data_IF_569950253999
#
_entry.id   IF_569950253999
#
_cell.length_a   1.000
_cell.length_b   1.000
_cell.length_c   1.000
_cell.angle_alpha   90.00
_cell.angle_beta   90.00
_cell.angle_gamma   90.00
#
_symmetry.space_group_name_H-M   'P 1'
#
loop_
_entity.id
_entity.type
_entity.pdbx_description
1 polymer ?
#
# COMPACT_ATOMS: atom_id res chain seq x y z
N UNK A 1 8.63 -34.94 12.39
CA UNK A 1 7.95 -34.39 11.58
C UNK A 1 9.04 -32.83 10.90
N UNK A 2 9.05 -33.40 9.61
CA UNK A 2 9.75 -32.37 8.62
C UNK A 2 9.44 -30.97 9.63
N UNK A 3 10.27 -30.01 9.41
CA UNK A 3 10.47 -28.26 9.44
C UNK A 3 10.18 -27.55 8.21
N UNK A 4 8.41 -27.85 8.09
CA UNK A 4 8.02 -27.01 6.61
C UNK A 4 9.29 -25.61 6.76
N UNK A 5 9.92 -25.28 5.89
CA UNK A 5 10.72 -24.24 5.95
C UNK A 5 9.59 -22.86 5.79
N UNK A 6 10.06 -22.32 6.47
CA UNK A 6 9.33 -20.74 6.64
C UNK A 6 9.48 -20.23 4.62
N UNK A 7 8.61 -19.52 4.13
CA UNK A 7 8.93 -19.61 2.63
C UNK A 7 9.03 -17.54 2.94
N UNK A 8 9.45 -17.04 2.26
CA UNK A 8 9.18 -15.73 1.69
C UNK A 8 9.40 -15.30 0.40
N UNK A 9 8.20 -14.39 0.00
CA UNK A 9 8.14 -13.67 -1.10
C UNK A 9 8.18 -12.43 -1.23
N UNK A 10 8.59 -11.69 -2.10
CA UNK A 10 9.00 -10.21 -2.02
C UNK A 10 8.66 -9.87 -3.47
N UNK A 11 7.87 -8.28 -3.63
CA UNK A 11 8.05 -7.51 -4.89
C UNK A 11 8.67 -6.26 -4.30
N UNK A 12 9.57 -5.75 -4.82
CA UNK A 12 10.23 -4.54 -4.93
C UNK A 12 9.82 -3.56 -6.33
N UNK A 13 9.61 -2.47 -5.64
CA UNK A 13 9.87 -1.33 -6.98
C UNK A 13 10.99 -0.56 -6.71
N UNK A 14 11.49 -0.17 -7.16
CA UNK A 14 12.49 1.42 -7.67
C UNK A 14 12.36 1.83 -8.84
N UNK A 15 12.73 3.30 -8.80
CA UNK A 15 12.85 3.69 -9.90
C UNK A 15 13.82 3.22 -11.54
N UNK A 16 13.26 2.85 -12.49
CA UNK A 16 14.50 1.81 -13.41
C UNK A 16 15.08 2.93 -14.63
N UNK A 17 13.95 3.92 -14.62
CA UNK A 17 14.25 4.95 -15.88
C UNK A 17 15.31 6.07 -15.26
N UNK A 18 16.51 6.40 -14.31
CA UNK A 18 16.95 7.15 -14.01
C UNK A 18 18.77 6.18 -14.13
N UNK A 19 19.30 6.75 -15.24
CA UNK A 19 20.73 6.13 -15.21
C UNK A 19 20.87 6.24 -13.85
N UNK A 20 22.40 5.58 -13.42
CA UNK A 20 22.69 5.31 -11.97
C UNK A 20 23.82 6.41 -12.57
N UNK A 21 23.59 7.81 -11.60
CA UNK A 21 25.08 9.22 -11.78
C UNK A 21 26.34 8.37 -11.26
N UNK A 22 27.29 8.60 -11.91
CA UNK A 22 28.53 8.55 -11.55
C UNK A 22 29.24 8.35 -10.62
N UNK A 23 28.70 9.49 -9.81
CA UNK A 23 28.55 10.19 -8.53
C UNK A 23 27.94 9.81 -7.66
N UNK A 24 27.01 9.31 -7.66
CA UNK A 24 25.59 8.72 -6.45
C UNK A 24 25.55 7.17 -6.13
N UNK A 25 25.75 6.88 -5.22
CA UNK A 25 25.38 5.49 -4.77
C UNK A 25 23.84 5.12 -4.53
N UNK A 26 23.34 6.39 -4.34
CA UNK A 26 21.99 6.52 -3.50
C UNK A 26 20.90 6.96 -4.61
N UNK A 27 19.82 6.05 -4.62
CA UNK A 27 18.56 5.96 -5.10
C UNK A 27 17.47 6.49 -3.98
N UNK A 28 16.50 7.92 -4.25
CA UNK A 28 15.22 8.50 -3.45
C UNK A 28 14.23 7.08 -4.12
N UNK A 29 13.15 6.70 -2.86
CA UNK A 29 12.23 6.34 -3.50
C UNK A 29 12.50 4.81 -3.15
N UNK A 30 11.30 4.15 -3.44
CA UNK A 30 11.20 2.83 -3.73
C UNK A 30 10.05 2.17 -2.73
N UNK A 31 8.98 0.84 -2.56
CA UNK A 31 8.65 0.26 -2.31
C UNK A 31 8.56 -1.22 -2.57
N UNK A 32 8.73 -1.80 -0.94
CA UNK A 32 8.35 -3.75 -1.13
C UNK A 32 6.94 -4.08 -0.70
N UNK A 33 6.71 -4.86 -0.92
CA UNK A 33 5.10 -5.81 -0.40
C UNK A 33 5.84 -7.17 -0.19
N UNK A 34 6.06 -7.53 0.77
CA UNK A 34 6.71 -9.01 1.54
C UNK A 34 5.20 -10.18 1.66
N UNK A 35 5.57 -11.16 1.67
CA UNK A 35 4.89 -12.31 2.50
C UNK A 35 5.58 -13.48 3.15
N UNK A 36 5.06 -13.43 4.01
CA UNK A 36 6.01 -14.45 5.22
C UNK A 36 5.77 -15.89 5.78
N UNK A 37 6.19 -16.65 5.81
CA UNK A 37 5.95 -17.95 6.43
C UNK A 37 5.07 -18.72 5.60
N UNK A 38 3.74 -18.96 6.05
CA UNK A 38 2.74 -19.97 5.19
C UNK A 38 2.27 -19.44 4.04
N UNK A 39 2.38 -17.80 4.50
CA UNK A 39 1.58 -16.81 3.08
C UNK A 39 2.18 -17.00 1.46
N UNK A 40 3.62 -17.03 1.36
CA UNK A 40 4.00 -16.98 -0.04
C UNK A 40 3.71 -18.62 -0.62
N UNK A 41 2.98 -19.46 -0.35
CA UNK A 41 2.51 -20.48 -0.92
C UNK A 41 1.24 -20.19 -1.53
N UNK A 42 0.92 -19.34 -0.94
CA UNK A 42 -0.52 -18.39 -1.99
C UNK A 42 -0.11 -17.86 -2.80
N UNK A 43 0.73 -16.91 -2.97
CA UNK A 43 1.47 -16.05 -4.16
C UNK A 43 1.27 -16.56 -5.55
N UNK A 44 0.72 -15.60 -6.20
CA UNK A 44 0.42 -16.12 -7.64
C UNK A 44 0.64 -15.36 -8.57
N UNK A 45 1.19 -14.29 -8.02
CA UNK A 45 1.69 -13.21 -9.20
C UNK A 45 1.97 -12.22 -8.02
N UNK A 46 2.85 -11.13 -8.54
CA UNK A 46 3.45 -9.97 -8.21
C UNK A 46 3.90 -8.94 -9.24
N UNK A 47 4.55 -7.71 -8.91
CA UNK A 47 5.11 -6.66 -9.45
C UNK A 47 5.05 -5.35 -8.94
N UNK A 48 5.44 -4.79 -9.84
CA UNK A 48 5.50 -2.76 -9.81
C UNK A 48 5.07 -2.30 -10.48
N UNK A 49 5.67 -0.90 -10.50
CA UNK A 49 4.65 0.12 -11.53
C UNK A 49 6.51 0.58 -12.43
N UNK A 50 7.75 0.23 -12.26
CA UNK A 50 8.99 0.46 -12.77
C UNK A 50 9.28 1.60 -12.50
N UNK A 51 8.63 2.53 -11.46
CA UNK A 51 8.54 4.09 -11.47
C UNK A 51 9.33 3.95 -9.48
N UNK A 52 8.93 2.91 -9.09
CA UNK A 52 8.81 2.61 -7.72
C UNK A 52 8.17 3.46 -6.59
N UNK A 53 6.98 3.01 -7.21
CA UNK A 53 5.79 4.48 -6.35
C UNK A 53 5.47 3.70 -5.88
N UNK A 54 4.72 1.90 -5.98
CA UNK A 54 4.52 0.92 -5.42
C UNK A 54 4.78 -0.22 -6.10
N UNK A 55 4.68 -1.59 -5.20
CA UNK A 55 4.88 -2.66 -5.26
C UNK A 55 3.18 -3.70 -4.67
N UNK A 56 3.47 -4.86 -5.37
CA UNK A 56 1.79 -5.84 -5.16
C UNK A 56 2.51 -7.35 -5.00
N UNK A 57 1.35 -7.63 -4.16
CA UNK A 57 1.42 -9.23 -4.51
C UNK A 57 0.04 -9.85 -4.86
N UNK A 58 -0.36 -10.73 -5.12
CA UNK A 58 -1.94 -11.25 -5.91
C UNK A 58 -1.95 -12.84 -4.95
N UNK A 59 -2.30 -12.74 -3.77
CA UNK A 59 -2.78 -13.83 -3.47
C UNK A 59 -4.15 -15.14 -3.52
N UNK A 60 -3.75 -16.13 -3.84
CA UNK A 60 -4.86 -17.09 -4.04
C UNK A 60 -5.96 -17.12 -2.73
N UNK A 61 -6.98 -16.90 -2.59
CA UNK A 61 -7.91 -17.30 -1.65
C UNK A 61 -8.36 -18.40 -1.08
N UNK A 62 -7.71 -18.95 0.29
CA UNK A 62 -8.34 -20.25 0.45
C UNK A 62 -9.57 -21.21 0.40
N UNK A 63 -10.55 -19.77 0.22
CA UNK A 63 -12.42 -20.54 0.20
C UNK A 63 -11.95 -20.90 -1.38
N UNK A 64 -12.71 -22.54 -1.71
CA UNK A 64 -12.60 -22.67 -3.57
C UNK A 64 -14.14 -22.67 -3.25
N UNK A 65 -14.29 -22.26 -4.78
CA UNK A 65 -16.12 -22.29 -4.91
C UNK A 65 -16.22 -20.70 -5.27
N UNK A 66 -18.02 -20.79 -4.76
CA UNK A 66 -18.58 -19.66 -5.35
C UNK A 66 -18.19 -18.59 -4.12
N UNK A 67 -17.52 -17.15 -4.67
CA UNK A 67 -17.30 -16.30 -4.16
C UNK A 67 -15.55 -16.04 -3.75
N UNK A 68 -15.21 -16.76 -4.47
CA UNK A 68 -13.97 -16.71 -4.77
C UNK A 68 -13.24 -15.35 -4.89
N UNK A 69 -12.45 -14.72 -3.97
CA UNK A 69 -12.17 -13.88 -4.40
C UNK A 69 -10.42 -13.12 -4.19
N UNK A 70 -9.46 -13.35 -4.92
CA UNK A 70 -8.05 -13.08 -4.94
C UNK A 70 -7.97 -12.00 -4.01
N UNK A 71 -6.75 -11.92 -3.14
CA UNK A 71 -6.41 -10.39 -2.72
C UNK A 71 -5.16 -9.89 -3.43
N UNK A 72 -5.46 -8.84 -3.53
CA UNK A 72 -4.03 -8.08 -3.80
C UNK A 72 -3.71 -6.79 -2.82
N UNK A 73 -2.56 -7.23 -2.39
CA UNK A 73 -2.00 -6.42 -1.61
C UNK A 73 -0.73 -5.41 -2.05
N UNK A 74 -1.11 -4.29 -2.06
CA UNK A 74 0.37 -2.89 -2.28
C UNK A 74 0.56 -2.62 -1.21
N UNK A 75 1.97 -2.07 -1.62
CA UNK A 75 3.29 -1.28 -0.86
C UNK A 75 2.96 -0.19 -1.76
N UNK A 76 2.45 1.33 -1.46
CA UNK A 76 2.84 2.85 -1.89
C UNK A 76 3.54 3.29 -1.16
N UNK A 77 3.92 4.54 -2.31
CA UNK A 77 4.53 5.82 -1.74
C UNK A 77 4.07 6.70 -2.57
N UNK A 78 3.29 7.73 -2.01
CA UNK A 78 2.96 8.56 -2.68
C UNK A 78 3.92 10.15 -2.66
N UNK A 79 4.55 10.55 -4.10
CA UNK A 79 5.62 11.62 -3.60
C UNK A 79 5.27 12.63 -2.88
N UNK A 80 6.63 13.27 -2.24
CA UNK A 80 6.33 14.86 -1.74
C UNK A 80 5.94 15.49 -2.38
N UNK A 81 5.46 16.83 -2.15
CA UNK A 81 5.02 18.15 -3.19
C UNK A 81 6.51 18.50 -3.07
N UNK A 82 6.64 18.73 -4.43
CA UNK A 82 8.29 19.71 -5.07
C UNK A 82 8.48 20.51 -4.03
N UNK A 83 10.06 20.02 -4.00
CA UNK A 83 10.70 20.94 -3.40
C UNK A 83 12.27 21.35 -4.02
N UNK A 84 13.09 22.13 -3.51
CA UNK A 84 14.34 22.45 -3.65
C UNK A 84 15.18 21.25 -4.08
N UNK A 85 15.32 20.17 -3.80
CA UNK A 85 15.94 19.16 -3.90
C UNK A 85 15.94 18.52 -5.16
N UNK A 86 17.20 18.43 -6.31
CA UNK A 86 16.86 18.11 -8.11
C UNK A 86 16.94 16.63 -7.55
N UNK A 87 17.31 15.77 -6.57
CA UNK A 87 16.79 14.11 -6.40
C UNK A 87 15.86 14.08 -5.59
N UNK A 88 14.83 14.82 -5.42
CA UNK A 88 13.03 13.97 -5.05
C UNK A 88 12.76 13.16 -5.76
N UNK A 89 12.19 12.15 -5.62
CA UNK A 89 11.42 11.42 -6.30
C UNK A 89 10.65 12.22 -7.35
N UNK A 90 9.94 13.09 -6.58
CA UNK A 90 8.69 14.22 -7.57
C UNK A 90 9.62 14.54 -9.09
N UNK A 91 11.16 15.17 -8.75
CA UNK A 91 11.40 15.26 -10.00
C UNK A 91 12.07 14.30 -11.01
N UNK A 92 12.48 13.19 -10.28
CA UNK A 92 12.31 11.91 -10.86
C UNK A 92 11.50 11.85 -11.98
N UNK A 93 10.53 11.60 -11.10
CA UNK A 93 9.00 11.43 -12.35
C UNK A 93 8.82 12.71 -13.08
N UNK A 94 8.78 13.57 -12.58
CA UNK A 94 8.63 14.49 -13.60
C UNK A 94 9.91 14.33 -14.63
N UNK A 95 11.06 14.24 -14.56
CA UNK A 95 12.08 14.44 -15.63
C UNK A 95 11.96 12.42 -16.94
N UNK A 96 11.46 11.86 -15.98
CA UNK A 96 11.04 10.51 -16.81
C UNK A 96 9.67 10.85 -17.59
N UNK A 97 8.66 11.87 -17.04
CA UNK A 97 7.75 11.97 -18.18
C UNK A 97 7.53 13.02 -19.14
N UNK A 98 8.38 14.45 -18.84
CA UNK A 98 8.78 14.60 -19.57
C UNK A 98 9.72 14.05 -20.54
N UNK A 99 10.27 13.16 -20.59
CA UNK A 99 11.19 12.48 -21.88
C UNK A 99 9.90 11.10 -22.46
N UNK A 100 8.85 11.20 -21.59
CA UNK A 100 7.63 10.48 -22.32
C UNK A 100 6.67 11.12 -22.83
N UNK A 101 6.97 12.49 -22.90
CA UNK A 101 5.64 12.91 -23.84
C UNK A 101 4.81 13.13 -22.72
N UNK A 102 4.41 12.36 -21.45
CA UNK A 102 3.22 12.79 -20.68
C UNK A 102 3.49 14.30 -20.01
N UNK A 103 2.65 14.68 -20.05
CA UNK A 103 2.72 16.27 -19.17
C UNK A 103 1.56 16.15 -18.33
N UNK A 104 1.98 15.70 -17.13
CA UNK A 104 1.11 15.82 -15.70
C UNK A 104 1.85 15.71 -14.59
N UNK A 105 1.45 16.36 -13.60
CA UNK A 105 2.07 16.46 -12.50
C UNK A 105 2.35 14.86 -11.64
N UNK A 106 3.47 14.75 -11.04
CA UNK A 106 3.76 13.65 -10.67
C UNK A 106 2.75 12.88 -9.43
N UNK A 107 2.27 13.89 -8.40
CA UNK A 107 1.48 13.14 -7.45
C UNK A 107 -0.12 13.15 -7.98
N UNK A 108 -0.32 14.01 -9.23
CA UNK A 108 -1.52 13.33 -10.15
C UNK A 108 -1.78 12.24 -10.87
N UNK A 109 -0.60 12.05 -11.54
CA UNK A 109 -0.32 11.23 -12.04
C UNK A 109 -0.59 9.44 -11.44
N UNK A 110 0.53 9.62 -9.86
CA UNK A 110 0.56 8.88 -8.99
C UNK A 110 -0.95 8.64 -8.85
N UNK A 111 -1.70 9.30 -8.47
CA UNK A 111 -3.16 8.58 -8.32
C UNK A 111 -4.13 8.33 -9.47
N UNK A 112 -4.11 8.99 -10.78
CA UNK A 112 -4.74 8.51 -11.88
C UNK A 112 -3.77 6.86 -11.80
N UNK A 113 -2.81 6.86 -12.21
CA UNK A 113 -2.61 5.45 -12.15
C UNK A 113 -2.66 4.03 -11.24
N UNK A 114 -2.37 4.93 -9.90
CA UNK A 114 -2.92 3.75 -9.17
C UNK A 114 -4.26 3.17 -9.24
N UNK A 115 -5.38 4.67 -8.93
CA UNK A 115 -6.63 4.40 -9.20
C UNK A 115 -6.93 3.31 -10.32
N UNK A 116 -6.30 3.31 -11.53
CA UNK A 116 -6.90 2.56 -12.69
C UNK A 116 -6.23 0.71 -12.36
N UNK A 117 -5.21 0.51 -12.10
CA UNK A 117 -4.56 0.04 -11.03
C UNK A 117 -5.75 -1.18 -10.29
N UNK A 118 -5.25 -0.23 -9.14
CA UNK A 118 -6.92 -0.69 -8.38
C UNK A 118 -8.44 -1.43 -9.16
N UNK A 119 -8.39 -0.51 -9.67
CA UNK A 119 -9.76 -0.83 -10.98
C UNK A 119 -9.62 -2.31 -11.80
N UNK A 120 -8.83 -1.99 -12.32
CA UNK A 120 -8.12 -3.33 -12.90
C UNK A 120 -8.34 -4.54 -12.27
N UNK A 121 -7.70 -4.45 -10.76
CA UNK A 121 -7.21 -5.93 -9.76
C UNK A 121 -9.30 -5.69 -9.39
N UNK A 122 -9.95 -4.62 -9.42
CA UNK A 122 -11.17 -4.85 -8.56
C UNK A 122 -12.07 -5.73 -9.90
N UNK A 123 -11.90 -5.55 -11.54
CA UNK A 123 -12.66 -5.99 -12.41
C UNK A 123 -12.36 -7.25 -12.07
N UNK A 124 -11.19 -8.21 -12.25
CA UNK A 124 -10.66 -9.03 -12.15
C UNK A 124 -10.93 -10.09 -10.76
N UNK A 125 -12.01 -9.26 -9.61
CA UNK A 125 -12.76 -9.43 -8.51
C UNK A 125 -11.94 -9.84 -7.50
N UNK A 126 -10.54 -9.23 -7.79
CA UNK A 126 -9.83 -9.57 -6.11
C UNK A 126 -9.86 -8.09 -5.03
N UNK A 127 -10.46 -8.53 -3.98
CA UNK A 127 -10.46 -7.89 -2.47
C UNK A 127 -8.87 -6.92 -2.82
N UNK A 128 -8.97 -6.05 -2.51
CA UNK A 128 -7.56 -4.92 -2.22
C UNK A 128 -6.88 -4.55 -0.79
N UNK A 129 -6.17 -4.87 -0.35
CA UNK A 129 -5.61 -3.99 0.32
C UNK A 129 -4.05 -2.97 -0.01
N UNK A 130 -4.18 -1.98 0.58
CA UNK A 130 -3.08 -0.56 0.44
C UNK A 130 -2.99 -0.15 1.51
N UNK A 131 -1.17 -0.63 1.57
CA UNK A 131 -0.53 0.26 2.99
C UNK A 131 0.05 1.13 2.29
N UNK A 132 0.19 2.34 2.44
CA UNK A 132 0.66 3.36 1.52
C UNK A 132 1.28 4.85 2.85
N UNK A 133 2.28 5.25 2.42
CA UNK A 133 2.66 6.48 2.66
C UNK A 133 1.84 7.30 2.13
N UNK A 134 1.10 8.54 2.18
CA UNK A 134 0.15 8.86 1.24
C UNK A 134 1.09 10.50 1.43
N UNK A 135 1.90 11.29 2.30
CA UNK A 135 2.43 12.15 2.01
C UNK A 135 1.10 13.55 1.98
N UNK A 136 0.28 13.44 2.21
CA UNK A 136 -1.07 13.71 2.22
C UNK A 136 -1.87 14.04 3.21
N UNK A 137 -3.06 14.82 3.42
CA UNK A 137 -3.69 15.13 4.58
C UNK A 137 -4.92 14.07 4.62
N UNK A 138 -4.85 12.72 5.32
CA UNK A 138 -6.12 11.79 5.71
C UNK A 138 -7.03 12.34 5.69
N UNK A 139 -7.15 12.93 6.32
CA UNK A 139 -8.22 13.53 7.56
C UNK A 139 -9.37 14.50 6.46
N UNK A 140 -8.42 14.93 5.13
CA UNK A 140 -9.21 15.95 4.34
C UNK A 140 -9.92 14.95 3.21
N UNK A 141 -11.61 15.17 3.19
CA UNK A 141 -12.28 14.92 2.05
C UNK A 141 -12.64 15.73 0.98
N UNK A 142 -11.50 16.02 0.26
CA UNK A 142 -12.08 17.52 -0.41
C UNK A 142 -11.82 16.62 -1.31
N UNK A 143 -12.46 17.27 -2.91
CA UNK A 143 -12.26 16.27 -4.63
C UNK A 143 -11.06 15.56 -4.72
N UNK A 144 -9.66 16.77 -4.29
CA UNK A 144 -8.54 16.59 -4.67
C UNK A 144 -8.13 15.82 -3.60
N UNK A 145 -8.39 14.95 -2.35
CA UNK A 145 -7.86 14.37 -1.98
C UNK A 145 -7.19 13.31 -1.91
N UNK A 146 -5.90 12.65 -1.78
CA UNK A 146 -6.19 11.30 -1.93
C UNK A 146 -6.83 10.73 -0.87
N UNK A 147 -7.45 10.38 -0.17
CA UNK A 147 -8.84 10.12 0.85
C UNK A 147 -9.65 9.89 -0.52
N UNK A 148 -9.99 11.24 -0.43
CA UNK A 148 -11.67 10.91 -1.68
C UNK A 148 -11.17 10.12 -3.30
N UNK A 149 -9.86 10.18 -3.76
CA UNK A 149 -9.98 9.88 -4.83
C UNK A 149 -9.46 7.97 -4.78
N UNK A 150 -8.81 7.42 -3.69
CA UNK A 150 -9.05 6.02 -3.16
C UNK A 150 -10.94 5.68 -2.77
N UNK A 151 -11.19 6.75 -2.80
CA UNK A 151 -12.69 6.43 -2.05
C UNK A 151 -13.48 6.48 -3.35
N UNK A 152 -13.58 6.83 -4.41
CA UNK A 152 -14.03 6.80 -5.91
C UNK A 152 -13.52 5.66 -6.25
N UNK A 153 -12.36 4.80 -6.11
CA UNK A 153 -12.14 3.37 -6.12
C UNK A 153 -12.66 2.77 -5.55
N UNK A 154 -13.32 2.49 -4.49
CA UNK A 154 -14.44 1.74 -3.39
C UNK A 154 -13.26 1.19 -2.36
N UNK A 155 -11.90 2.19 -2.22
CA UNK A 155 -11.07 2.05 -0.88
C UNK A 155 -11.78 2.59 0.20
N UNK A 156 -11.46 2.27 1.11
CA UNK A 156 -11.61 2.42 2.55
C UNK A 156 -10.73 2.98 3.68
N UNK A 157 -10.92 4.31 4.67
CA UNK A 157 -9.76 4.30 5.24
C UNK A 157 -9.43 3.79 6.26
N UNK A 158 -8.92 2.90 6.99
CA UNK A 158 -9.36 1.59 7.90
C UNK A 158 -9.30 2.62 9.37
N UNK A 159 -8.05 3.17 9.46
CA UNK A 159 -7.57 3.84 11.25
C UNK A 159 -8.90 4.41 11.38
N UNK A 160 -9.68 5.63 10.49
CA UNK A 160 -10.72 6.42 10.90
C UNK A 160 -11.88 6.14 11.11
N UNK A 161 -12.41 4.61 10.06
CA UNK A 161 -13.16 3.46 9.90
C UNK A 161 -13.14 3.07 11.87
N UNK A 162 -12.22 2.42 12.21
CA UNK A 162 -11.94 1.87 13.67
C UNK A 162 -12.19 2.88 14.48
N UNK A 163 -11.47 3.92 14.26
CA UNK A 163 -11.30 4.75 15.65
C UNK A 163 -11.63 6.59 15.00
N UNK A 164 -13.16 6.38 14.77
CA UNK A 164 -13.47 7.69 14.22
C UNK A 164 -13.14 9.15 15.39
N UNK A 165 -12.76 10.20 14.75
CA UNK A 165 -12.27 10.94 16.17
C UNK A 165 -10.89 11.16 16.31
N UNK A 166 -10.38 10.17 16.06
CA UNK A 166 -8.85 10.03 16.57
C UNK A 166 -8.06 10.40 15.33
N UNK A 167 -7.39 11.37 15.78
CA UNK A 167 -5.89 11.80 14.84
C UNK A 167 -4.81 11.14 15.38
N UNK A 168 -4.56 9.80 15.22
CA UNK A 168 -2.80 9.53 15.26
C UNK A 168 -2.08 10.09 14.42
N UNK A 169 -1.39 10.84 14.58
CA UNK A 169 -0.02 11.15 13.77
C UNK A 169 0.66 9.79 13.25
N UNK A 170 0.48 9.39 12.10
CA UNK A 170 1.28 8.04 11.75
C UNK A 170 2.95 8.18 11.59
N UNK A 171 3.12 9.73 11.52
CA UNK A 171 4.68 10.69 11.59
C UNK A 171 5.14 11.15 12.55
N UNK A 172 6.08 10.75 13.28
CA UNK A 172 6.38 11.81 14.04
C UNK A 172 7.13 13.38 14.17
N UNK A 173 7.32 14.04 12.87
CA UNK A 173 7.50 15.05 12.74
C UNK A 173 6.45 15.50 12.08
N UNK A 174 5.60 15.30 12.59
CA UNK A 174 3.92 15.98 12.16
C UNK A 174 3.43 16.80 12.71
N UNK A 175 3.67 17.98 12.79
CA UNK A 175 3.38 19.25 13.74
C UNK A 175 1.35 19.69 13.49
N UNK A 176 0.76 18.86 12.59
CA UNK A 176 -0.82 19.04 12.42
C UNK A 176 -1.49 17.78 12.85
N UNK A 177 -0.49 17.03 12.76
CA UNK A 177 -1.10 15.44 13.91
C UNK A 177 -2.35 14.60 12.98
N UNK A 178 -2.42 14.71 11.68
CA UNK A 178 -3.19 13.97 11.24
C UNK A 178 -2.23 13.00 10.16
N UNK A 179 -3.20 11.68 10.07
CA UNK A 179 -2.67 10.13 9.28
C UNK A 179 -2.08 10.44 8.78
N UNK A 180 -0.86 10.15 8.05
CA UNK A 180 0.06 10.42 6.87
C UNK A 180 -0.44 8.25 5.81
N UNK A 181 -0.31 7.06 7.11
CA UNK A 181 0.02 6.23 6.69
C UNK A 181 -1.50 5.69 6.36
N UNK A 182 -2.04 4.75 5.46
CA UNK A 182 -3.51 3.97 5.60
C UNK A 182 -2.91 2.68 5.40
N UNK A 183 -3.78 1.72 5.52
CA UNK A 183 -4.06 0.46 5.08
C UNK A 183 -5.20 0.42 5.10
N UNK A 184 -5.74 0.33 3.54
CA UNK A 184 -7.49 0.27 2.98
C UNK A 184 -7.80 -0.86 3.56
N UNK A 185 -8.96 -1.91 3.75
CA UNK A 185 -9.32 -2.65 3.66
C UNK A 185 -10.75 -2.02 3.09
N UNK A 186 -11.30 -3.18 1.69
CA UNK A 186 -12.84 -3.11 1.38
C UNK A 186 -13.89 -3.36 2.79
N UNK A 187 -15.25 -2.74 2.63
CA UNK A 187 -16.23 -3.83 3.40
C UNK A 187 -16.60 -4.09 2.47
N UNK A 188 -16.79 -5.78 2.61
CA UNK A 188 -17.37 -6.37 1.72
C UNK A 188 -18.98 -6.57 1.86
N UNK A 189 -19.54 -5.55 0.40
CA UNK A 189 -21.23 -6.15 0.37
C UNK A 189 -20.85 -7.44 -0.35
N UNK A 190 -21.80 -8.02 -0.53
CA UNK A 190 -22.06 -9.20 -1.07
C UNK A 190 -23.68 -9.24 -1.73
N UNK A 191 -23.90 -8.95 -3.34
CA UNK A 191 -25.25 -8.69 -3.79
C UNK A 191 -26.30 -10.12 -3.24
N UNK A 192 -25.44 -11.00 -2.74
CA UNK A 192 -26.41 -12.60 -2.46
C UNK A 192 -26.63 -11.77 -0.59
N UNK A 193 -26.68 -10.85 0.01
CA UNK A 193 -26.31 -10.77 1.62
C UNK A 193 -27.92 -10.21 1.76
N UNK A 194 -28.46 -10.35 3.03
CA UNK A 194 -29.42 -9.51 3.44
C UNK A 194 -28.90 -8.07 3.77
N UNK A 195 -29.62 -7.04 2.90
CA UNK A 195 -29.32 -5.60 3.65
C UNK A 195 -28.92 -5.71 5.35
N UNK A 196 -27.67 -4.66 5.47
CA UNK A 196 -27.29 -4.75 7.17
C UNK A 196 -26.14 -6.00 7.15
N UNK A 197 -26.24 -6.59 6.69
CA UNK A 197 -25.02 -7.80 6.77
C UNK A 197 -23.66 -7.02 6.59
N UNK A 198 -22.59 -6.64 7.62
CA UNK A 198 -21.43 -6.30 7.58
C UNK A 198 -20.08 -7.27 8.05
N UNK A 199 -19.32 -7.66 6.91
CA UNK A 199 -18.37 -8.63 7.38
C UNK A 199 -16.82 -7.67 7.71
N UNK A 200 -16.68 -7.24 8.96
CA UNK A 200 -15.47 -7.32 9.12
C UNK A 200 -14.52 -8.00 9.52
N UNK A 201 -14.19 -8.99 8.21
CA UNK A 201 -12.82 -9.66 8.41
C UNK A 201 -11.96 -8.98 9.10
N UNK A 202 -11.66 -9.90 10.25
CA UNK A 202 -10.79 -10.22 11.04
C UNK A 202 -9.90 -10.93 10.23
N UNK A 203 -9.03 -10.39 9.70
CA UNK A 203 -7.81 -11.04 8.50
C UNK A 203 -7.03 -11.71 9.16
N UNK A 204 -6.81 -12.60 9.40
CA UNK A 204 -5.96 -14.10 9.77
C UNK A 204 -5.24 -14.19 8.34
N UNK A 205 -3.69 -14.06 8.06
CA UNK A 205 -2.90 -13.19 8.85
C UNK A 205 -3.20 -11.96 9.30
N UNK A 206 -2.16 -11.44 10.35
CA UNK A 206 -2.25 -9.95 10.85
C UNK A 206 -1.10 -9.20 9.77
N UNK A 207 -1.63 -8.39 9.34
CA UNK A 207 -1.19 -7.16 8.57
C UNK A 207 -0.61 -6.58 9.11
N UNK A 208 1.48 -6.30 9.18
CA UNK A 208 1.82 -5.63 9.50
C UNK A 208 2.57 -4.74 8.40
N UNK A 209 1.88 -3.06 8.47
CA UNK A 209 2.47 -2.50 7.99
C UNK A 209 4.55 -1.43 8.36
N UNK A 210 4.99 -1.81 8.25
CA UNK A 210 6.13 -0.55 8.35
C UNK A 210 6.45 0.00 7.40
N UNK A 211 6.39 1.46 8.03
CA UNK A 211 7.04 2.58 6.87
C UNK A 211 8.21 2.81 7.85
N UNK A 212 9.78 3.07 7.46
CA UNK A 212 10.86 3.45 7.81
C UNK A 212 11.07 4.77 7.68
N UNK A 213 11.76 5.16 8.08
CA UNK A 213 11.65 6.95 8.36
C UNK A 213 12.88 7.33 7.10
N UNK A 214 13.12 6.27 6.24
CA UNK A 214 13.87 6.70 4.97
C UNK A 214 14.29 5.28 4.05
N UNK A 215 13.26 6.38 3.20
CA UNK A 215 13.08 5.58 1.82
C UNK A 215 12.28 4.60 1.06
N UNK A 216 11.49 3.66 2.04
CA UNK A 216 10.99 2.68 1.93
C UNK A 216 9.66 2.22 1.93
N UNK A 217 8.48 2.29 1.54
CA UNK A 217 7.57 1.53 2.70
C UNK A 217 7.30 0.55 2.18
N UNK A 218 7.07 -0.66 3.50
CA UNK A 218 6.97 -2.02 3.48
C UNK A 218 5.70 -2.55 4.09
N UNK A 219 5.08 -3.12 2.91
CA UNK A 219 3.83 -3.66 3.73
C UNK A 219 3.99 -5.93 4.14
N UNK A 220 3.60 -6.00 4.94
CA UNK A 220 4.34 -7.51 5.38
C UNK A 220 2.97 -8.27 5.82
N UNK A 221 2.61 -9.96 5.67
CA UNK A 221 1.68 -10.44 5.75
C UNK A 221 2.33 -11.67 6.41
N UNK A 222 1.53 -11.97 7.63
CA UNK A 222 2.70 -13.05 8.33
C UNK A 222 1.30 -13.91 9.09
N UNK A 223 0.96 -15.37 8.84
CA UNK A 223 0.35 -15.61 9.46
C UNK A 223 0.88 -16.25 10.90
N UNK A 224 -0.24 -15.28 12.12
CA UNK A 224 0.42 -15.63 13.32
C UNK A 224 -0.72 -16.23 14.07
N UNK A 225 -0.73 -17.26 14.41
CA UNK A 225 -1.22 -18.66 14.92
C UNK A 225 -0.69 -18.05 16.56
N UNK A 226 -0.73 -16.85 16.61
CA UNK A 226 -0.32 -16.56 18.03
C UNK A 226 -0.84 -16.96 19.43
N UNK A 227 -0.96 -17.57 20.04
CA UNK A 227 -1.98 -17.72 21.72
C UNK A 227 -1.17 -16.79 22.85
N UNK A 228 -0.36 -16.02 22.16
CA UNK A 228 0.22 -14.85 22.68
C UNK A 228 0.74 -13.66 21.84
N UNK A 229 0.16 -12.42 21.84
CA UNK A 229 0.99 -11.28 21.49
C UNK A 229 2.09 -11.22 21.67
N UNK A 230 3.32 -10.73 21.32
CA UNK A 230 4.20 -10.00 21.79
C UNK A 230 3.94 -8.31 21.98
N UNK A 231 4.30 -8.46 23.25
CA UNK A 231 4.34 -7.11 24.03
C UNK A 231 5.40 -6.32 23.44
N UNK A 232 5.87 -5.30 22.61
CA UNK A 232 6.40 -4.67 22.21
C UNK A 232 6.42 -3.51 23.36
N UNK A 233 7.36 -3.13 24.36
CA UNK A 233 7.68 -2.32 25.18
C UNK A 233 7.99 -0.85 24.16
N UNK A 234 7.64 0.11 24.03
CA UNK A 234 8.16 1.20 24.06
C UNK A 234 8.79 1.79 25.21
N UNK A 235 10.06 2.05 24.91
CA UNK A 235 11.42 2.47 25.54
C UNK A 235 11.37 3.71 24.57
N UNK A 236 11.31 5.12 25.56
CA UNK A 236 11.27 6.49 25.00
C UNK A 236 13.01 6.40 24.54
#
# INVERSE_FOLDING_TARGET
MARKGKGFHSAVAYNTHQPRAAHSTTQFGGCSTSAFNKVPHRVRSSGDDSLGQWAWIRLQDRTQGVGQRNLVVISAYHPNPPNNGHQTVWFQHKAHFSRTNRDVEPREAFIKDLSTAINKWRDDGCSIILGIDANDDLSSYSPKSFRFRMSEVGLVEAIQSKHPGSHQATYQRNPRGYPRLTASLRRLTCPSWPPGTTLLTNTSPPITVACGSTLTCAVSLADTNLRNPPMFHAGW
#
